data_IF_301406026221
#
_entry.id   IF_301406026221
#
_cell.length_a   1.000
_cell.length_b   1.000
_cell.length_c   1.000
_cell.angle_alpha   90.00
_cell.angle_beta   90.00
_cell.angle_gamma   90.00
#
_symmetry.space_group_name_H-M   'P 1'
#
loop_
_entity.id
_entity.type
_entity.pdbx_description
1 polymer ?
#
# COMPACT_ATOMS: atom_id res chain seq x y z
N UNK A 1 -24.95 -68.10 27.62
CA UNK A 1 -24.80 -68.34 26.41
C UNK A 1 -25.78 -67.45 25.84
N UNK A 2 -26.09 -66.86 25.36
CA UNK A 2 -25.02 -65.63 24.34
C UNK A 2 -26.26 -64.64 24.31
N UNK A 3 -25.40 -63.21 25.00
CA UNK A 3 -26.15 -61.96 24.32
C UNK A 3 -25.31 -61.11 23.53
N UNK A 4 -25.77 -60.39 22.47
CA UNK A 4 -24.98 -60.10 21.22
C UNK A 4 -24.35 -58.37 21.84
N UNK A 5 -23.44 -58.34 21.74
CA UNK A 5 -22.24 -56.84 21.31
C UNK A 5 -22.87 -56.35 20.38
N UNK A 6 -23.37 -55.33 20.41
CA UNK A 6 -23.99 -53.86 19.26
C UNK A 6 -22.52 -52.87 19.73
N UNK A 7 -21.80 -52.75 18.24
CA UNK A 7 -21.24 -51.88 18.05
C UNK A 7 -21.77 -50.45 18.22
N UNK A 8 -20.65 -49.87 18.78
CA UNK A 8 -21.20 -48.29 18.85
C UNK A 8 -21.52 -47.48 17.16
N UNK A 9 -22.47 -47.29 16.90
CA UNK A 9 -22.69 -46.52 15.74
C UNK A 9 -22.01 -45.17 15.23
N UNK A 10 -21.09 -45.13 14.63
CA UNK A 10 -20.21 -43.64 14.22
C UNK A 10 -20.96 -43.13 13.29
N UNK A 11 -21.26 -41.78 14.40
CA UNK A 11 -21.97 -40.63 13.67
C UNK A 11 -21.02 -40.18 12.69
N UNK A 12 -21.77 -39.10 11.68
CA UNK A 12 -21.22 -38.62 10.27
C UNK A 12 -20.69 -37.42 11.20
N UNK A 13 -19.28 -37.54 10.17
CA UNK A 13 -18.79 -36.48 10.46
C UNK A 13 -19.46 -34.66 10.26
N UNK A 14 -19.47 -34.15 11.26
CA UNK A 14 -20.49 -32.80 10.68
C UNK A 14 -19.63 -31.11 10.07
N UNK A 15 -19.67 -30.48 9.83
CA UNK A 15 -19.71 -29.82 8.51
C UNK A 15 -18.36 -29.93 8.82
N UNK A 16 -16.68 -29.42 8.00
CA UNK A 16 -15.68 -29.35 8.57
C UNK A 16 -15.60 -27.92 8.95
N UNK A 17 -14.75 -27.90 10.84
CA UNK A 17 -15.12 -26.76 11.08
C UNK A 17 -13.49 -26.12 10.62
N UNK A 18 -14.23 -24.97 10.29
CA UNK A 18 -13.87 -23.65 9.83
C UNK A 18 -12.26 -23.73 10.43
N UNK A 19 -10.93 -23.81 10.12
CA UNK A 19 -9.63 -24.00 11.11
C UNK A 19 -10.01 -22.44 11.53
N UNK A 20 -8.97 -21.89 13.13
CA UNK A 20 -9.02 -21.18 13.46
C UNK A 20 -8.72 -20.27 13.14
N UNK A 21 -7.98 -19.85 12.38
CA UNK A 21 -7.09 -19.29 11.42
C UNK A 21 -8.09 -18.33 10.40
N UNK A 22 -8.77 -18.95 10.48
CA UNK A 22 -10.35 -18.28 9.07
C UNK A 22 -10.64 -17.65 9.78
N UNK A 23 -11.34 -18.03 11.19
CA UNK A 23 -11.96 -16.75 11.80
C UNK A 23 -11.44 -15.51 12.08
N UNK A 24 -10.25 -16.06 12.81
CA UNK A 24 -9.14 -14.96 13.19
C UNK A 24 -9.03 -14.12 12.15
N UNK A 25 -8.88 -14.53 10.82
CA UNK A 25 -8.58 -13.68 9.73
C UNK A 25 -9.77 -12.36 9.59
N UNK A 26 -11.26 -13.11 9.40
CA UNK A 26 -12.45 -12.27 9.54
C UNK A 26 -12.33 -11.08 10.60
N UNK A 27 -12.03 -11.69 11.95
CA UNK A 27 -12.17 -10.79 13.15
C UNK A 27 -10.52 -9.43 12.92
N UNK A 28 -9.57 -9.99 12.01
CA UNK A 28 -8.61 -9.21 11.63
C UNK A 28 -9.34 -8.36 10.75
N UNK A 29 -9.52 -8.78 9.70
CA UNK A 29 -10.41 -7.59 8.92
C UNK A 29 -11.60 -6.74 9.50
N UNK A 30 -12.33 -7.06 10.52
CA UNK A 30 -12.92 -6.66 11.15
C UNK A 30 -12.11 -5.47 12.08
N UNK A 31 -11.54 -5.35 12.78
CA UNK A 31 -10.31 -5.13 13.44
C UNK A 31 -9.71 -3.57 12.41
N UNK A 32 -9.40 -3.59 11.81
CA UNK A 32 -8.94 -3.38 10.36
C UNK A 32 -9.43 -2.06 10.33
N UNK A 33 -10.98 -2.56 9.86
CA UNK A 33 -11.88 -1.38 9.60
C UNK A 33 -12.27 -0.78 10.71
N UNK A 34 -12.49 -1.11 12.05
CA UNK A 34 -12.57 -0.16 12.98
C UNK A 34 -11.43 0.79 13.01
N UNK A 35 -9.46 0.54 12.87
CA UNK A 35 -8.91 1.32 12.69
C UNK A 35 -8.97 2.63 11.31
N UNK A 36 -9.54 1.60 10.07
CA UNK A 36 -9.78 2.76 9.06
C UNK A 36 -11.03 3.69 9.59
N UNK A 37 -11.76 3.26 10.18
CA UNK A 37 -12.89 4.12 10.55
C UNK A 37 -11.82 5.44 11.37
N UNK A 38 -11.03 5.32 12.48
CA UNK A 38 -10.59 6.04 13.48
C UNK A 38 -9.72 7.38 12.48
N UNK A 39 -9.08 6.75 11.60
CA UNK A 39 -8.51 7.70 10.54
C UNK A 39 -8.94 8.21 9.59
N UNK A 40 -9.82 7.98 9.15
CA UNK A 40 -11.00 8.53 8.17
C UNK A 40 -11.28 9.61 8.90
N UNK A 41 -12.08 9.83 9.90
CA UNK A 41 -12.13 10.90 10.53
C UNK A 41 -11.31 12.19 10.74
N UNK A 42 -10.15 11.53 11.27
CA UNK A 42 -8.97 12.65 10.96
C UNK A 42 -8.71 13.09 9.76
N UNK A 43 -8.87 12.39 8.89
CA UNK A 43 -8.67 12.92 7.37
C UNK A 43 -9.58 13.83 6.63
N UNK A 44 -10.90 13.72 7.32
CA UNK A 44 -12.16 14.13 6.71
C UNK A 44 -12.84 15.34 7.33
N UNK A 45 -11.73 15.71 7.97
CA UNK A 45 -12.08 16.76 8.88
C UNK A 45 -11.56 18.48 7.93
N UNK A 46 -10.67 18.44 6.81
CA UNK A 46 -10.69 19.89 6.17
C UNK A 46 -11.88 19.71 5.43
N UNK A 47 -11.97 18.65 4.76
CA UNK A 47 -13.14 18.44 4.05
C UNK A 47 -14.36 18.97 4.21
N UNK A 48 -14.57 18.22 5.67
CA UNK A 48 -15.95 18.36 5.85
C UNK A 48 -16.29 20.32 7.24
N UNK A 49 -14.89 20.52 6.68
CA UNK A 49 -14.84 22.07 8.04
C UNK A 49 -15.71 23.12 6.27
N UNK A 50 -14.46 22.98 5.06
CA UNK A 50 -14.77 23.41 3.54
C UNK A 50 -16.24 23.09 3.34
N UNK A 51 -17.03 22.15 3.46
CA UNK A 51 -18.28 21.55 3.02
C UNK A 51 -19.35 21.64 3.61
N UNK A 52 -19.12 21.90 5.02
CA UNK A 52 -20.30 21.89 5.95
C UNK A 52 -19.91 23.40 6.89
N UNK A 53 -18.73 23.77 6.72
CA UNK A 53 -18.71 25.32 7.70
C UNK A 53 -18.55 24.98 8.98
N UNK A 54 -17.85 23.44 9.19
CA UNK A 54 -17.69 23.04 10.71
C UNK A 54 -16.41 23.76 11.45
N UNK A 55 -16.75 24.27 12.85
CA UNK A 55 -16.13 24.76 13.71
C UNK A 55 -14.90 23.50 13.91
N UNK A 56 -13.62 24.40 14.31
CA UNK A 56 -13.06 22.72 15.01
C UNK A 56 -13.26 22.45 16.63
N UNK A 57 -14.09 22.78 17.01
CA UNK A 57 -14.56 22.17 18.34
C UNK A 57 -15.94 21.00 17.46
N UNK A 58 -16.55 21.55 16.84
CA UNK A 58 -17.47 20.43 16.44
C UNK A 58 -16.46 19.52 15.54
N UNK A 59 -15.62 19.60 14.91
CA UNK A 59 -14.59 18.52 14.65
C UNK A 59 -13.87 17.60 15.48
N UNK A 60 -13.78 17.74 16.77
CA UNK A 60 -13.27 17.39 17.71
C UNK A 60 -14.91 16.61 18.55
N UNK A 61 -15.82 17.15 18.57
CA UNK A 61 -17.06 16.41 18.85
C UNK A 61 -17.45 15.24 17.90
N UNK A 62 -17.02 15.69 16.98
CA UNK A 62 -17.30 14.31 15.32
C UNK A 62 -16.62 13.38 15.43
N UNK A 63 -14.77 13.86 16.24
CA UNK A 63 -13.80 12.52 16.19
C UNK A 63 -14.13 11.94 17.67
N UNK A 64 -14.69 12.74 18.42
CA UNK A 64 -14.75 12.58 19.80
C UNK A 64 -15.72 11.33 19.96
N UNK A 65 -16.69 11.63 19.64
CA UNK A 65 -18.25 10.78 19.85
C UNK A 65 -17.79 9.25 19.44
N UNK A 66 -16.93 9.02 18.22
CA UNK A 66 -16.86 7.03 18.13
C UNK A 66 -16.01 7.16 19.52
N UNK A 67 -14.95 7.84 20.01
CA UNK A 67 -14.64 7.23 21.29
C UNK A 67 -15.11 6.74 22.70
N UNK A 68 -15.78 7.76 22.50
CA UNK A 68 -16.96 7.83 23.78
C UNK A 68 -18.09 6.64 23.53
N UNK A 69 -18.59 6.75 21.92
CA UNK A 69 -19.58 5.29 22.63
C UNK A 69 -18.77 3.82 22.12
N UNK A 70 -17.52 3.87 21.84
CA UNK A 70 -16.84 2.66 21.83
C UNK A 70 -16.51 2.49 22.73
N UNK A 71 -16.36 3.38 23.83
CA UNK A 71 -15.61 3.21 25.11
C UNK A 71 -16.59 2.77 25.45
N UNK A 72 -17.72 3.45 26.07
CA UNK A 72 -19.02 3.46 26.32
C UNK A 72 -19.76 1.72 26.20
N UNK A 73 -19.85 1.44 25.09
CA UNK A 73 -19.81 -0.13 24.74
C UNK A 73 -19.22 -1.01 25.29
N UNK A 74 -17.44 -1.14 26.02
CA UNK A 74 -16.78 -2.61 26.18
C UNK A 74 -16.75 -3.26 27.11
N UNK A 75 -17.88 -2.29 28.03
CA UNK A 75 -18.39 -3.62 28.76
C UNK A 75 -19.44 -4.61 28.74
N UNK A 76 -20.41 -3.97 28.03
CA UNK A 76 -21.34 -4.57 26.82
C UNK A 76 -21.08 -5.47 26.10
N UNK A 77 -20.26 -5.57 25.53
CA UNK A 77 -19.33 -6.09 24.66
C UNK A 77 -18.76 -7.55 25.22
N UNK A 78 -18.05 -7.06 25.86
CA UNK A 78 -17.44 -8.13 27.07
C UNK A 78 -18.35 -9.20 27.58
N UNK A 79 -19.37 -8.89 27.86
CA UNK A 79 -20.78 -9.38 28.63
C UNK A 79 -21.18 -9.77 27.34
N UNK A 80 -21.89 -9.24 26.35
CA UNK A 80 -22.52 -10.01 24.99
C UNK A 80 -21.17 -11.24 24.38
N UNK A 81 -19.82 -10.70 24.38
CA UNK A 81 -19.11 -12.00 24.32
C UNK A 81 -18.96 -13.18 25.32
N UNK A 82 -19.43 -13.01 26.25
CA UNK A 82 -19.49 -14.26 27.43
C UNK A 82 -21.18 -15.42 27.00
N UNK A 83 -22.09 -14.08 27.09
CA UNK A 83 -23.31 -14.55 26.91
C UNK A 83 -23.65 -15.49 25.73
N UNK A 84 -23.02 -14.58 24.56
CA UNK A 84 -23.83 -15.23 23.10
C UNK A 84 -22.74 -15.51 22.57
N UNK A 85 -21.27 -15.54 23.08
CA UNK A 85 -20.30 -16.28 22.04
C UNK A 85 -19.29 -14.61 21.31
N UNK A 86 -18.56 -14.59 20.86
CA UNK A 86 -17.83 -13.91 20.11
C UNK A 86 -18.40 -13.33 18.85
N UNK A 87 -18.83 -14.96 17.76
CA UNK A 87 -19.29 -14.73 16.86
C UNK A 87 -20.48 -13.74 16.23
N UNK A 88 -21.81 -14.04 17.56
CA UNK A 88 -23.18 -13.45 17.52
C UNK A 88 -22.99 -11.99 18.14
N UNK A 89 -21.97 -11.58 19.07
CA UNK A 89 -21.59 -10.42 19.58
C UNK A 89 -21.12 -9.46 18.38
N UNK A 90 -19.97 -10.09 17.74
CA UNK A 90 -20.05 -9.57 16.22
C UNK A 90 -20.51 -9.03 15.19
N UNK A 91 -21.23 -9.98 14.92
CA UNK A 91 -22.43 -10.25 13.82
C UNK A 91 -23.94 -9.40 14.27
N UNK A 92 -23.59 -9.14 15.36
CA UNK A 92 -24.86 -8.23 15.98
C UNK A 92 -24.92 -6.56 16.07
N UNK A 93 -22.92 -6.17 16.47
CA UNK A 93 -22.57 -5.15 16.35
C UNK A 93 -22.17 -4.79 14.67
N UNK A 94 -21.83 -5.18 14.22
CA UNK A 94 -21.14 -4.85 12.73
C UNK A 94 -22.14 -4.46 12.10
N UNK A 95 -23.08 -4.56 11.41
CA UNK A 95 -24.10 -3.89 11.27
C UNK A 95 -24.60 -2.63 11.64
N UNK A 96 -24.00 -2.16 12.84
CA UNK A 96 -24.28 -0.44 13.26
C UNK A 96 -22.83 0.55 12.36
N UNK A 97 -21.56 -0.85 12.45
CA UNK A 97 -21.05 0.22 11.59
C UNK A 97 -21.36 0.51 10.53
N UNK A 98 -21.98 -0.24 9.51
CA UNK A 98 -21.98 0.14 7.93
C UNK A 98 -23.39 1.20 8.07
N UNK A 99 -24.11 0.97 8.94
CA UNK A 99 -25.33 1.87 9.05
C UNK A 99 -24.96 3.25 9.08
N UNK A 100 -24.14 3.22 10.25
CA UNK A 100 -23.17 4.63 10.74
C UNK A 100 -22.34 5.45 9.89
N UNK A 101 -21.58 4.13 8.88
CA UNK A 101 -20.86 4.75 7.80
C UNK A 101 -21.98 5.36 6.28
N UNK A 102 -22.93 4.79 6.16
CA UNK A 102 -23.74 4.76 5.44
C UNK A 102 -24.61 6.47 5.36
N UNK A 103 -24.38 6.64 7.01
CA UNK A 103 -25.17 7.74 7.64
C UNK A 103 -24.28 8.96 7.66
N UNK A 104 -22.97 8.54 7.89
CA UNK A 104 -21.79 9.73 7.38
C UNK A 104 -21.48 10.28 6.23
N UNK A 105 -22.06 9.06 5.37
CA UNK A 105 -21.76 9.67 3.65
C UNK A 105 -22.30 10.14 3.24
N UNK A 106 -23.97 10.24 3.39
CA UNK A 106 -25.16 11.01 3.53
C UNK A 106 -25.12 11.73 4.13
N UNK A 107 -24.68 12.37 4.76
CA UNK A 107 -24.61 13.51 5.92
C UNK A 107 -25.27 14.82 5.46
N UNK A 108 -26.26 15.72 5.30
CA UNK A 108 -26.45 16.93 5.06
C UNK A 108 -25.85 17.99 6.54
N UNK A 109 -25.67 17.49 7.51
CA UNK A 109 -25.21 18.68 8.82
C UNK A 109 -25.00 18.00 9.52
N UNK A 110 -24.08 18.50 10.72
CA UNK A 110 -23.39 17.83 11.46
C UNK A 110 -23.95 17.02 12.55
N UNK A 111 -25.16 17.17 13.03
CA UNK A 111 -25.88 16.44 13.80
C UNK A 111 -26.05 14.63 13.30
N UNK A 112 -26.00 14.60 11.76
CA UNK A 112 -25.60 13.40 10.84
C UNK A 112 -24.67 12.25 11.27
N UNK A 113 -23.36 13.01 10.72
CA UNK A 113 -22.43 13.43 11.36
C UNK A 113 -21.57 12.37 12.58
N UNK A 114 -22.18 13.22 13.74
CA UNK A 114 -22.25 12.81 15.05
C UNK A 114 -23.23 11.63 15.48
N UNK A 115 -24.66 11.60 14.96
CA UNK A 115 -24.97 10.31 14.92
C UNK A 115 -24.11 8.78 13.94
N UNK A 116 -23.67 9.41 12.82
CA UNK A 116 -23.43 8.03 12.39
C UNK A 116 -22.05 7.79 12.92
N UNK A 117 -20.92 8.13 13.36
CA UNK A 117 -19.60 8.46 14.14
C UNK A 117 -20.37 7.77 15.85
N UNK A 118 -21.27 7.87 16.60
CA UNK A 118 -22.00 7.31 17.28
C UNK A 118 -22.24 5.49 17.38
N UNK A 119 -23.16 5.42 16.18
CA UNK A 119 -23.09 4.01 15.40
C UNK A 119 -21.87 3.11 14.95
N UNK A 120 -20.77 4.28 14.12
CA UNK A 120 -19.63 3.18 14.13
C UNK A 120 -19.08 2.77 15.57
N UNK A 121 -18.76 3.95 16.38
CA UNK A 121 -17.97 3.37 17.54
C UNK A 121 -18.69 2.46 18.19
N UNK A 122 -19.94 2.05 18.02
CA UNK A 122 -20.84 1.30 18.72
C UNK A 122 -20.39 -0.30 18.14
N UNK A 123 -20.57 -0.26 16.80
CA UNK A 123 -20.44 -1.02 16.07
C UNK A 123 -19.22 -1.65 15.61
N UNK A 124 -18.37 -1.00 16.06
CA UNK A 124 -16.80 -1.32 16.07
C UNK A 124 -16.03 -1.73 17.49
N UNK A 125 -16.92 -1.27 18.60
CA UNK A 125 -16.31 -1.40 20.03
C UNK A 125 -15.96 -3.56 19.77
N UNK A 126 -16.59 -4.03 19.72
CA UNK A 126 -16.34 -5.46 19.78
C UNK A 126 -14.94 -6.20 18.77
N UNK A 127 -14.69 -5.18 18.08
CA UNK A 127 -13.60 -5.55 17.07
C UNK A 127 -12.43 -6.09 17.65
N UNK A 128 -11.58 -5.57 18.56
CA UNK A 128 -10.33 -5.59 19.18
C UNK A 128 -10.62 -6.53 20.15
N UNK A 129 -11.58 -6.56 21.07
CA UNK A 129 -12.38 -7.59 22.16
C UNK A 129 -12.00 -8.49 21.80
N UNK A 130 -12.78 -8.89 20.29
CA UNK A 130 -12.88 -9.89 20.16
C UNK A 130 -12.06 -10.61 19.01
N UNK A 131 -10.66 -10.31 18.87
CA UNK A 131 -9.64 -10.71 18.38
C UNK A 131 -8.84 -11.28 19.58
N UNK A 132 -8.69 -10.29 20.45
CA UNK A 132 -8.19 -10.81 21.64
C UNK A 132 -9.02 -12.20 22.60
N UNK A 133 -10.04 -12.18 23.15
CA UNK A 133 -10.94 -12.99 22.98
C UNK A 133 -10.90 -14.64 23.00
N UNK A 134 -11.27 -14.56 20.99
CA UNK A 134 -10.71 -15.39 20.50
C UNK A 134 -9.36 -16.18 20.27
N UNK A 135 -8.39 -15.31 20.37
CA UNK A 135 -6.83 -15.52 20.39
C UNK A 135 -6.34 -16.85 21.70
N UNK A 136 -7.17 -15.99 22.79
CA UNK A 136 -7.11 -16.72 23.94
C UNK A 136 -7.92 -18.04 24.30
N UNK A 137 -9.54 -18.34 23.61
CA UNK A 137 -9.90 -19.66 23.17
C UNK A 137 -9.63 -19.92 22.92
N UNK A 138 -9.23 -19.99 21.42
CA UNK A 138 -8.49 -20.77 20.20
C UNK A 138 -7.04 -21.18 20.56
N UNK A 139 -5.82 -20.34 21.22
CA UNK A 139 -5.13 -20.85 20.98
C UNK A 139 -3.76 -20.88 22.01
N UNK A 140 -2.79 -21.70 22.10
CA UNK A 140 -1.95 -22.15 23.80
C UNK A 140 -2.01 -20.49 24.08
N UNK A 141 -1.92 -20.78 25.85
CA UNK A 141 -1.40 -19.54 26.34
C UNK A 141 -0.10 -18.91 25.71
N UNK A 142 0.63 -19.94 25.61
CA UNK A 142 2.34 -19.41 24.97
C UNK A 142 2.44 -18.81 23.96
N UNK A 143 1.26 -18.51 22.88
CA UNK A 143 1.38 -18.25 21.69
C UNK A 143 0.74 -16.99 21.74
N UNK A 144 -0.34 -16.70 22.71
CA UNK A 144 -1.24 -15.38 22.96
C UNK A 144 -0.43 -14.34 22.57
N UNK A 145 0.70 -14.12 23.02
CA UNK A 145 1.51 -12.54 22.75
C UNK A 145 1.98 -12.39 21.14
N UNK A 146 2.53 -13.84 20.60
CA UNK A 146 2.64 -13.47 19.27
C UNK A 146 1.75 -13.44 18.25
N UNK A 147 0.73 -14.39 18.54
CA UNK A 147 -0.54 -13.88 18.12
C UNK A 147 -1.31 -13.03 18.00
N UNK A 148 -1.47 -12.00 19.00
CA UNK A 148 -1.87 -10.99 19.19
C UNK A 148 -1.24 -10.10 18.31
N UNK A 149 0.37 -9.66 18.75
CA UNK A 149 1.56 -9.66 17.89
C UNK A 149 1.06 -8.95 16.19
N UNK A 150 0.74 -10.21 15.90
CA UNK A 150 0.45 -10.78 14.37
C UNK A 150 -0.47 -9.95 14.07
N UNK A 151 -1.88 -10.09 14.70
CA UNK A 151 -2.92 -9.13 14.23
C UNK A 151 -3.00 -7.91 14.44
N UNK A 152 -2.24 -7.30 15.23
CA UNK A 152 -2.05 -6.04 15.64
C UNK A 152 -0.86 -5.04 14.36
N UNK A 153 -0.22 -6.46 14.05
CA UNK A 153 0.53 -6.14 13.16
C UNK A 153 0.05 -6.37 11.39
N UNK A 154 -1.05 -7.05 11.23
CA UNK A 154 -0.97 -7.24 9.69
C UNK A 154 -2.44 -6.38 9.85
N UNK A 155 -3.11 -6.06 10.66
CA UNK A 155 -4.21 -5.17 10.84
C UNK A 155 -3.82 -3.81 10.06
N UNK A 156 -2.43 -3.24 10.97
CA UNK A 156 -1.49 -1.91 10.57
C UNK A 156 -1.18 -1.81 9.26
N UNK A 157 -1.15 -3.15 8.37
CA UNK A 157 -0.28 -3.03 7.16
C UNK A 157 -1.63 -2.99 6.27
N UNK A 158 -2.49 -4.13 6.43
CA UNK A 158 -3.94 -3.93 6.12
C UNK A 158 -4.39 -2.12 5.47
N UNK A 159 -4.71 -2.05 6.74
CA UNK A 159 -5.07 -0.59 6.82
C UNK A 159 -4.56 0.31 5.94
N UNK A 160 -3.18 0.32 5.89
CA UNK A 160 -2.50 1.22 4.57
C UNK A 160 -2.97 0.73 3.04
N UNK A 161 -2.85 -0.50 2.88
CA UNK A 161 -2.95 -1.09 1.77
C UNK A 161 -4.71 -0.62 1.05
N UNK A 162 -5.67 -0.74 2.14
CA UNK A 162 -6.83 -0.30 1.83
C UNK A 162 -6.82 1.45 1.70
N UNK A 163 -6.29 2.08 1.68
CA UNK A 163 -6.29 3.45 1.87
C UNK A 163 -5.82 3.79 0.35
N UNK A 164 -6.78 4.24 -0.84
CA UNK A 164 -6.91 4.62 -2.17
C UNK A 164 -5.91 5.27 -2.35
N UNK A 165 -5.19 6.10 -2.26
CA UNK A 165 -4.02 7.27 -1.97
C UNK A 165 -2.72 6.05 -1.91
N UNK A 166 -2.80 4.87 -1.08
CA UNK A 166 -1.71 3.98 -1.07
C UNK A 166 -1.46 3.32 -2.61
N UNK A 167 -1.69 2.93 -3.00
CA UNK A 167 -2.10 2.47 -4.57
C UNK A 167 -1.33 2.94 -5.59
N UNK A 168 -1.44 4.67 -5.32
CA UNK A 168 -1.24 5.36 -6.67
C UNK A 168 0.47 5.59 -6.24
N UNK A 169 0.84 6.09 -4.86
CA UNK A 169 2.12 5.93 -4.69
C UNK A 169 2.80 4.52 -4.93
N UNK A 170 2.03 3.32 -4.45
CA UNK A 170 2.75 2.44 -4.36
C UNK A 170 3.17 1.87 -5.59
N UNK A 171 2.19 2.25 -6.64
CA UNK A 171 2.71 2.09 -8.29
C UNK A 171 3.71 2.53 -8.88
N UNK A 172 3.83 3.78 -8.59
CA UNK A 172 4.94 4.89 -8.97
C UNK A 172 6.16 4.48 -8.41
N UNK A 173 6.18 3.77 -7.07
CA UNK A 173 7.39 3.75 -6.43
C UNK A 173 7.68 2.09 -7.17
N UNK A 174 6.86 1.35 -7.24
CA UNK A 174 7.25 -0.11 -7.74
C UNK A 174 7.97 0.69 -9.33
N UNK A 175 7.65 1.12 -10.13
CA UNK A 175 8.07 1.17 -11.34
C UNK A 175 9.38 2.11 -11.34
N UNK A 176 9.46 3.70 -10.61
CA UNK A 176 10.55 4.47 -10.85
C UNK A 176 11.93 3.76 -10.50
N UNK A 177 12.05 3.50 -9.22
CA UNK A 177 13.70 2.72 -8.95
C UNK A 177 13.86 1.57 -9.90
N UNK A 178 12.80 1.17 -9.99
CA UNK A 178 12.82 -0.36 -10.87
C UNK A 178 13.53 -0.29 -12.31
N UNK A 179 12.77 0.48 -12.84
CA UNK A 179 13.34 1.31 -14.15
C UNK A 179 15.04 1.54 -14.32
N UNK A 180 15.66 2.00 -13.53
CA UNK A 180 16.85 2.76 -12.87
C UNK A 180 17.89 0.89 -12.11
N UNK A 181 16.97 0.55 -11.99
CA UNK A 181 18.15 -0.94 -11.20
C UNK A 181 17.70 -1.81 -12.61
N UNK A 182 17.18 -2.04 -13.39
CA UNK A 182 16.22 -2.92 -14.52
C UNK A 182 17.83 -2.65 -15.80
N UNK A 183 17.90 -1.53 -15.80
CA UNK A 183 18.75 -0.88 -16.51
C UNK A 183 20.24 -0.87 -16.17
N UNK A 184 20.65 -0.49 -15.49
CA UNK A 184 21.72 -0.84 -14.79
C UNK A 184 22.46 -2.02 -14.15
N UNK A 185 21.35 -2.94 -13.59
CA UNK A 185 21.76 -4.07 -13.19
C UNK A 185 21.61 -5.48 -13.84
N UNK A 186 20.72 -4.92 -15.10
CA UNK A 186 20.40 -6.61 -16.30
C UNK A 186 20.93 -6.00 -17.75
N UNK A 187 20.53 -4.79 -17.91
CA UNK A 187 20.65 -4.42 -19.28
C UNK A 187 21.60 -3.65 -20.11
N UNK A 188 22.15 -2.86 -19.13
CA UNK A 188 23.25 -2.16 -19.52
C UNK A 188 24.51 -2.51 -19.96
N UNK A 189 24.91 -3.46 -19.10
CA UNK A 189 26.30 -4.28 -19.47
C UNK A 189 25.71 -4.94 -20.77
N UNK A 190 24.74 -6.15 -21.06
CA UNK A 190 24.39 -6.77 -22.41
C UNK A 190 24.40 -5.95 -23.53
N UNK A 191 23.53 -4.82 -23.45
CA UNK A 191 23.08 -3.58 -24.44
C UNK A 191 24.52 -3.14 -25.08
N UNK A 192 25.88 -2.75 -24.02
CA UNK A 192 26.90 -2.46 -24.96
C UNK A 192 27.61 -3.30 -25.62
N UNK A 193 27.87 -4.64 -24.68
CA UNK A 193 28.74 -5.74 -25.12
C UNK A 193 27.74 -5.91 -26.76
N UNK A 194 26.45 -6.49 -26.54
CA UNK A 194 25.92 -7.32 -27.84
C UNK A 194 25.46 -6.32 -29.00
N UNK A 195 24.89 -4.65 -28.46
CA UNK A 195 24.67 -4.36 -29.39
C UNK A 195 25.72 -3.30 -30.09
N UNK A 196 26.68 -3.03 -29.26
CA UNK A 196 27.94 -2.12 -29.89
C UNK A 196 29.21 -2.45 -29.97
N UNK A 197 29.47 -3.72 -29.44
CA UNK A 197 30.68 -4.51 -29.22
C UNK A 197 31.87 -3.99 -28.65
N UNK A 198 31.76 -3.45 -27.02
CA UNK A 198 32.41 -2.98 -26.51
C UNK A 198 32.55 -4.15 -25.32
N UNK A 199 33.99 -3.71 -24.99
CA UNK A 199 34.71 -4.87 -24.04
C UNK A 199 33.94 -4.60 -22.51
N UNK A 200 34.23 -5.96 -22.12
CA UNK A 200 33.46 -5.94 -20.43
C UNK A 200 34.25 -4.79 -20.03
N UNK A 201 35.28 -4.74 -19.77
CA UNK A 201 35.67 -3.47 -19.23
C UNK A 201 35.46 -1.92 -19.14
N UNK A 202 35.08 -1.72 -20.78
CA UNK A 202 34.90 -0.32 -21.12
C UNK A 202 33.05 -0.63 -20.41
N UNK A 203 32.35 -1.64 -20.75
CA UNK A 203 31.01 -1.86 -20.43
C UNK A 203 31.10 -1.68 -18.74
N UNK A 204 31.73 -2.19 -18.37
CA UNK A 204 32.15 -2.33 -16.47
C UNK A 204 32.62 -1.04 -16.03
N UNK A 205 32.89 0.26 -16.65
CA UNK A 205 33.61 1.39 -16.22
C UNK A 205 32.42 1.99 -16.71
N UNK A 206 31.03 2.19 -17.64
CA UNK A 206 30.15 2.79 -17.83
C UNK A 206 29.14 2.48 -17.15
N UNK A 207 29.44 1.31 -16.33
CA UNK A 207 27.81 1.27 -15.20
C UNK A 207 28.59 1.67 -14.31
N UNK A 208 30.14 1.69 -13.55
CA UNK A 208 30.20 2.98 -12.48
C UNK A 208 30.17 3.70 -12.73
N UNK A 209 30.38 4.75 -13.73
CA UNK A 209 29.85 6.04 -13.26
C UNK A 209 28.36 6.18 -14.01
N UNK A 210 27.73 5.48 -14.10
CA UNK A 210 26.08 5.34 -13.77
C UNK A 210 26.41 5.34 -12.44
N UNK A 211 26.58 4.55 -12.23
CA UNK A 211 26.75 3.80 -10.24
C UNK A 211 27.19 5.78 -9.31
N UNK A 212 28.11 5.90 -9.99
CA UNK A 212 28.53 6.93 -8.89
C UNK A 212 27.46 8.21 -9.54
N UNK A 213 27.09 8.63 -10.31
CA UNK A 213 26.53 9.66 -10.90
C UNK A 213 25.25 9.65 -9.58
N UNK A 214 24.52 8.25 -9.52
CA UNK A 214 23.17 8.04 -9.13
C UNK A 214 23.32 7.86 -7.76
N UNK A 215 24.04 8.74 -6.67
CA UNK A 215 24.50 8.63 -6.02
C UNK A 215 24.35 10.37 -5.20
N UNK A 216 25.30 11.52 -6.32
CA UNK A 216 24.78 12.37 -6.62
C UNK A 216 23.61 13.23 -6.56
N UNK A 217 22.63 12.49 -7.78
CA UNK A 217 21.46 12.59 -7.84
C UNK A 217 20.58 12.96 -6.47
N UNK A 218 20.22 12.36 -5.81
CA UNK A 218 19.45 12.57 -4.00
C UNK A 218 19.90 13.92 -3.30
N UNK A 219 21.08 14.17 -3.67
CA UNK A 219 21.77 15.50 -3.11
C UNK A 219 21.05 16.58 -3.41
N UNK A 220 21.14 16.60 -4.87
CA UNK A 220 20.33 17.57 -5.91
C UNK A 220 19.20 17.80 -5.04
N UNK A 221 18.36 16.96 -5.99
CA UNK A 221 16.92 16.65 -5.75
C UNK A 221 16.76 16.48 -4.61
N UNK A 222 17.58 16.74 -3.25
CA UNK A 222 16.78 16.79 -2.16
C UNK A 222 16.59 18.03 -1.81
N UNK A 223 17.53 19.13 -2.22
CA UNK A 223 17.57 20.75 -2.35
C UNK A 223 15.76 21.33 -3.18
N UNK A 224 15.34 20.93 -4.08
CA UNK A 224 14.12 20.70 -4.55
C UNK A 224 13.33 21.28 -3.60
N UNK A 225 12.65 22.09 -3.37
CA UNK A 225 12.02 22.31 -1.94
C UNK A 225 10.64 22.67 -2.68
N UNK A 226 9.63 21.56 -3.17
CA UNK A 226 8.67 21.28 -3.95
C UNK A 226 7.42 21.54 -2.31
N UNK A 227 6.74 22.62 -1.81
CA UNK A 227 5.72 22.57 -1.11
C UNK A 227 4.19 21.68 -1.62
N UNK A 228 4.13 21.35 -1.13
CA UNK A 228 2.14 20.69 -1.67
C UNK A 228 1.86 20.35 -2.72
N UNK A 229 1.19 20.85 -3.87
CA UNK A 229 1.00 20.27 -5.07
C UNK A 229 1.87 20.52 -6.17
N UNK A 230 3.03 21.25 -5.85
CA UNK A 230 4.59 21.45 -6.37
C UNK A 230 5.44 20.26 -6.53
N UNK A 231 4.98 19.11 -5.77
CA UNK A 231 6.08 18.16 -5.48
C UNK A 231 5.79 16.85 -6.00
N UNK A 232 4.20 16.57 -6.71
CA UNK A 232 3.84 15.92 -7.00
C UNK A 232 3.72 16.11 -8.67
N UNK A 233 3.42 17.40 -9.10
CA UNK A 233 3.97 17.82 -10.73
C UNK A 233 5.42 17.61 -10.84
N UNK A 234 6.46 17.98 -9.84
CA UNK A 234 7.80 17.80 -9.81
C UNK A 234 7.75 15.93 -10.61
N UNK A 235 7.19 15.53 -9.27
CA UNK A 235 7.77 14.06 -9.27
C UNK A 235 7.08 13.46 -10.69
N UNK A 236 6.03 14.07 -11.38
CA UNK A 236 5.23 13.26 -12.25
C UNK A 236 6.17 13.77 -13.33
N UNK A 237 6.54 15.06 -13.51
CA UNK A 237 7.78 15.52 -14.49
C UNK A 237 8.89 14.77 -14.52
N UNK A 238 10.11 14.81 -13.50
CA UNK A 238 10.89 13.97 -13.67
C UNK A 238 10.58 12.55 -14.00
N UNK A 239 9.38 11.79 -13.59
CA UNK A 239 9.01 10.53 -14.28
C UNK A 239 9.12 10.21 -15.67
N UNK A 240 8.30 11.23 -16.24
CA UNK A 240 8.09 11.24 -17.53
C UNK A 240 9.46 11.59 -18.48
N UNK A 241 10.36 12.60 -17.45
CA UNK A 241 11.27 12.67 -18.43
C UNK A 241 12.51 11.04 -18.57
N UNK A 242 12.15 10.43 -17.11
CA UNK A 242 12.67 9.30 -17.53
C UNK A 242 12.19 8.92 -18.58
N UNK A 243 10.85 8.92 -18.49
CA UNK A 243 10.15 7.83 -19.68
C UNK A 243 10.74 8.29 -21.00
N UNK A 244 11.18 9.55 -21.15
CA UNK A 244 11.53 10.00 -22.38
C UNK A 244 13.11 9.40 -22.58
N UNK A 245 13.64 9.42 -21.47
CA UNK A 245 15.09 8.90 -21.96
C UNK A 245 15.44 7.17 -21.96
N UNK A 246 14.05 6.67 -21.52
CA UNK A 246 14.48 4.93 -21.78
C UNK A 246 13.83 4.84 -23.20
N UNK A 247 12.41 6.21 -23.72
CA UNK A 247 12.52 6.13 -25.11
C UNK A 247 13.47 6.42 -26.05
N UNK A 248 14.27 7.50 -25.96
CA UNK A 248 15.21 7.96 -26.53
C UNK A 248 16.35 6.64 -26.16
N UNK A 249 16.43 6.03 -25.51
CA UNK A 249 17.78 4.59 -26.03
C UNK A 249 17.03 3.61 -26.86
N UNK A 250 15.47 3.26 -26.75
CA UNK A 250 15.10 2.29 -27.82
C UNK A 250 14.80 3.16 -29.45
N UNK A 251 15.29 4.43 -29.07
CA UNK A 251 15.38 4.97 -31.04
C UNK A 251 16.89 5.69 -31.35
N UNK A 252 17.66 5.88 -30.50
CA UNK A 252 18.64 6.09 -30.68
C UNK A 252 19.53 4.91 -31.00
N UNK A 253 20.42 4.82 -31.87
CA UNK A 253 21.55 3.55 -32.25
C UNK A 253 23.23 4.20 -31.85
N UNK A 254 23.26 4.72 -30.96
CA UNK A 254 24.33 5.07 -31.42
C UNK A 254 25.07 5.08 -29.66
N UNK A 255 26.47 4.28 -29.32
CA UNK A 255 27.44 4.24 -28.51
C UNK A 255 27.42 5.65 -27.55
N UNK A 256 27.70 6.67 -28.07
CA UNK A 256 27.59 7.89 -27.15
C UNK A 256 25.74 8.22 -26.94
N UNK A 257 25.46 8.15 -27.28
CA UNK A 257 24.04 8.47 -27.30
C UNK A 257 23.29 7.86 -25.59
N UNK A 258 23.84 6.48 -25.84
CA UNK A 258 23.73 5.58 -25.13
C UNK A 258 24.04 5.57 -23.59
N UNK A 259 25.44 5.67 -23.99
CA UNK A 259 26.31 6.09 -22.64
C UNK A 259 25.97 7.53 -21.64
N UNK A 260 25.63 8.58 -22.75
CA UNK A 260 24.91 9.53 -22.14
C UNK A 260 23.94 9.61 -21.51
N UNK A 261 22.84 8.84 -21.77
CA UNK A 261 21.53 8.74 -21.69
C UNK A 261 21.65 8.13 -20.55
N UNK A 262 22.03 7.17 -20.31
CA UNK A 262 22.69 5.84 -19.02
C UNK A 262 22.90 6.81 -18.00
N UNK A 263 23.92 7.60 -18.29
CA UNK A 263 24.28 8.64 -17.07
C UNK A 263 23.14 9.41 -16.57
N UNK A 264 22.25 9.92 -17.87
CA UNK A 264 21.46 11.00 -17.68
C UNK A 264 20.47 10.49 -16.57
N UNK A 265 19.96 8.92 -16.85
CA UNK A 265 19.01 8.27 -16.03
C UNK A 265 19.63 7.74 -14.60
N UNK A 266 20.86 7.94 -14.48
CA UNK A 266 21.56 7.21 -13.37
C UNK A 266 21.27 8.49 -12.72
N UNK A 267 22.00 9.75 -13.16
CA UNK A 267 21.59 11.06 -12.00
C UNK A 267 20.28 11.39 -11.75
N UNK A 268 19.21 10.45 -12.93
CA UNK A 268 17.41 11.17 -13.12
C UNK A 268 16.86 10.36 -11.70
N UNK A 269 17.36 9.22 -11.69
CA UNK A 269 16.59 8.27 -10.37
C UNK A 269 16.79 8.71 -8.71
N UNK A 270 17.38 9.67 -8.91
CA UNK A 270 18.20 10.48 -7.36
C UNK A 270 16.43 11.58 -7.29
N UNK A 271 15.56 11.74 -7.78
CA UNK A 271 14.32 12.58 -7.53
C UNK A 271 13.42 11.46 -6.56
N UNK A 272 14.05 10.20 -6.37
CA UNK A 272 13.49 9.54 -5.31
C UNK A 272 13.07 9.82 -4.20
N UNK A 273 14.27 10.95 -3.42
CA UNK A 273 13.69 11.27 -2.34
C UNK A 273 12.94 12.07 -2.70
N UNK A 274 12.02 12.99 -3.70
CA UNK A 274 11.06 13.79 -3.39
C UNK A 274 9.58 12.37 -3.04
N UNK A 275 9.65 11.66 -3.67
CA UNK A 275 8.77 10.04 -3.23
C UNK A 275 8.88 9.59 -2.10
N UNK A 276 10.12 9.91 -1.21
CA UNK A 276 10.24 9.68 0.00
C UNK A 276 9.35 10.75 1.38
N UNK A 277 9.78 11.74 0.48
CA UNK A 277 8.89 13.23 1.27
C UNK A 277 7.91 13.56 0.96
N UNK A 278 7.04 12.65 -0.49
CA UNK A 278 5.55 12.69 -0.55
C UNK A 278 5.01 11.77 0.42
N UNK A 279 5.47 10.68 0.53
CA UNK A 279 4.95 9.65 1.37
C UNK A 279 4.86 10.21 2.82
N UNK A 280 5.80 10.94 3.00
CA UNK A 280 5.98 11.28 4.57
C UNK A 280 4.97 12.21 4.85
N UNK A 281 4.66 13.14 3.83
CA UNK A 281 3.63 14.72 3.90
C UNK A 281 2.34 13.43 3.91
N UNK A 282 2.18 12.50 2.96
CA UNK A 282 0.86 11.37 2.64
C UNK A 282 -0.12 11.00 3.95
N UNK A 283 0.86 10.52 4.82
CA UNK A 283 0.18 9.84 6.34
C UNK A 283 0.12 10.94 7.71
N UNK A 284 -0.48 10.64 8.65
CA UNK A 284 0.05 10.96 9.68
C UNK A 284 1.13 10.51 10.48
N UNK A 285 1.43 10.78 11.50
CA UNK A 285 2.76 10.82 11.86
C UNK A 285 2.87 9.76 12.64
N UNK A 286 1.60 9.10 13.08
CA UNK A 286 1.30 7.52 13.55
C UNK A 286 1.65 6.78 12.29
N UNK A 287 1.12 6.96 11.25
CA UNK A 287 1.36 5.40 10.37
C UNK A 287 2.74 5.47 9.58
N UNK A 288 3.75 7.04 9.63
CA UNK A 288 4.67 7.29 8.60
C UNK A 288 5.49 6.38 8.49
N UNK A 289 6.14 5.64 9.09
CA UNK A 289 7.23 4.50 9.31
C UNK A 289 6.48 2.80 8.78
N UNK A 290 5.21 2.71 9.11
CA UNK A 290 4.48 1.78 8.38
C UNK A 290 4.53 1.94 6.88
N UNK A 291 3.90 3.01 6.25
CA UNK A 291 3.67 3.53 5.41
C UNK A 291 5.40 3.79 4.26
N UNK A 292 6.13 4.05 5.14
CA UNK A 292 7.45 3.87 4.40
C UNK A 292 8.14 2.42 4.20
N UNK A 293 7.95 1.81 5.26
CA UNK A 293 8.15 0.31 4.73
C UNK A 293 7.12 -0.57 3.36
N UNK A 294 5.54 0.34 3.52
CA UNK A 294 5.07 -0.37 2.14
C UNK A 294 5.23 0.08 1.24
N UNK A 295 6.14 1.37 1.08
CA UNK A 295 6.63 1.84 0.04
C UNK A 295 7.72 1.69 -0.45
N UNK A 296 8.76 0.96 0.54
CA UNK A 296 10.11 0.56 0.14
C UNK A 296 9.80 -0.80 -0.34
N UNK A 297 8.59 -1.86 0.23
CA UNK A 297 8.72 -3.10 0.08
C UNK A 297 7.82 -3.11 -1.54
N UNK A 298 7.29 -1.92 -1.95
CA UNK A 298 6.65 -2.05 -3.53
C UNK A 298 7.68 -1.35 -4.66
N UNK A 299 8.40 -0.83 -4.08
CA UNK A 299 10.14 -0.13 -4.35
C UNK A 299 10.66 -1.61 -5.03
N UNK A 300 10.95 -2.51 -4.02
CA UNK A 300 11.89 -3.78 -4.27
C UNK A 300 10.98 -4.92 -5.13
N UNK A 301 10.35 -5.28 -4.37
CA UNK A 301 9.19 -5.93 -5.61
C UNK A 301 9.06 -5.40 -6.92
N UNK A 302 8.82 -4.40 -7.20
CA UNK A 302 8.92 -3.64 -8.54
C UNK A 302 10.11 -3.64 -9.26
N UNK A 303 11.20 -4.18 -9.08
CA UNK A 303 12.93 -4.47 -9.15
C UNK A 303 12.76 -5.80 -9.78
N UNK A 304 12.04 -6.79 -8.92
CA UNK A 304 11.84 -7.89 -9.57
C UNK A 304 10.99 -8.04 -10.23
N UNK A 305 9.60 -7.54 -10.41
CA UNK A 305 9.08 -7.33 -11.71
C UNK A 305 9.08 -6.72 -12.90
N UNK A 306 9.73 -5.88 -12.65
CA UNK A 306 10.36 -5.00 -14.44
C UNK A 306 11.47 -5.93 -14.63
N UNK A 307 12.82 -6.37 -14.05
CA UNK A 307 13.40 -7.69 -14.36
C UNK A 307 12.86 -8.54 -15.34
N UNK A 308 11.84 -9.23 -14.41
CA UNK A 308 11.09 -9.96 -14.88
C UNK A 308 10.33 -10.00 -16.46
N UNK A 309 9.23 -9.16 -16.32
CA UNK A 309 8.56 -8.61 -17.40
C UNK A 309 9.67 -7.95 -18.53
N UNK A 310 10.63 -7.18 -18.13
CA UNK A 310 11.55 -7.18 -19.29
C UNK A 310 12.27 -8.08 -19.95
N UNK A 311 12.57 -9.41 -19.14
CA UNK A 311 12.63 -10.43 -19.60
C UNK A 311 12.41 -11.20 -20.61
N UNK A 312 10.95 -11.30 -20.05
CA UNK A 312 9.88 -11.84 -21.07
C UNK A 312 9.21 -10.74 -22.34
N UNK A 313 10.02 -9.74 -22.28
CA UNK A 313 9.90 -8.99 -23.85
C UNK A 313 11.07 -9.21 -23.93
N UNK A 314 12.09 -8.99 -23.53
CA UNK A 314 13.28 -8.99 -24.41
C UNK A 314 13.43 -11.07 -25.41
N UNK A 315 12.82 -11.42 -24.22
CA UNK A 315 12.66 -13.50 -25.06
C UNK A 315 11.77 -13.09 -26.27
N UNK A 316 10.71 -12.86 -26.45
CA UNK A 316 9.55 -13.11 -27.11
C UNK A 316 10.16 -11.80 -28.11
N UNK A 317 11.22 -10.62 -28.00
CA UNK A 317 11.36 -10.13 -29.38
C UNK A 317 12.52 -10.47 -29.82
N UNK A 318 13.10 -11.27 -29.80
CA UNK A 318 14.19 -12.33 -30.00
C UNK A 318 13.88 -13.51 -30.51
N UNK A 319 12.60 -13.98 -30.37
CA UNK A 319 11.90 -15.02 -30.84
C UNK A 319 11.07 -14.31 -32.24
N UNK A 320 10.83 -13.35 -32.45
CA UNK A 320 10.03 -12.47 -33.26
C UNK A 320 11.23 -11.40 -34.54
N UNK A 321 12.50 -12.27 -34.08
CA UNK A 321 13.91 -11.17 -34.80
C UNK A 321 14.00 -9.73 -34.68
N UNK A 322 13.22 -9.65 -33.61
CA UNK A 322 12.92 -8.45 -33.32
C UNK A 322 14.54 -7.37 -32.03
N UNK A 323 14.08 -6.40 -32.20
CA UNK A 323 16.18 -6.07 -31.17
C UNK A 323 15.32 -5.67 -29.55
N UNK A 324 15.91 -6.66 -28.88
CA UNK A 324 15.68 -7.21 -27.43
C UNK A 324 15.59 -6.12 -26.52
N UNK A 325 16.63 -4.97 -26.86
CA UNK A 325 16.83 -3.81 -26.30
C UNK A 325 15.96 -3.08 -26.25
N UNK A 326 15.55 -2.51 -27.60
CA UNK A 326 14.73 -2.25 -28.24
C UNK A 326 13.54 -2.10 -27.27
N UNK A 327 13.15 -3.00 -27.85
CA UNK A 327 11.50 -3.70 -26.61
C UNK A 327 11.64 -3.44 -25.26
N UNK A 328 12.88 -4.13 -24.80
CA UNK A 328 12.82 -3.63 -23.21
C UNK A 328 12.79 -2.18 -22.80
N UNK A 329 13.67 -1.57 -23.57
CA UNK A 329 13.46 0.58 -23.26
C UNK A 329 12.38 0.90 -23.59
N UNK A 330 11.18 0.18 -24.79
CA UNK A 330 10.27 0.31 -24.79
C UNK A 330 8.75 0.19 -24.09
N UNK A 331 9.53 -1.49 -22.88
CA UNK A 331 8.52 -1.68 -22.28
C UNK A 331 8.29 -0.77 -20.77
N UNK A 332 10.12 -0.71 -20.26
CA UNK A 332 10.03 0.35 -19.42
C UNK A 332 9.42 1.48 -19.47
N UNK A 333 9.25 1.94 -20.92
CA UNK A 333 9.17 3.65 -21.06
C UNK A 333 6.96 3.52 -20.82
N UNK A 334 6.49 2.30 -21.63
CA UNK A 334 5.10 2.38 -21.31
C UNK A 334 4.90 1.76 -19.50
N UNK A 335 5.72 1.18 -18.74
CA UNK A 335 5.40 1.16 -17.44
C UNK A 335 5.61 2.25 -16.40
N UNK A 336 6.47 3.18 -17.21
CA UNK A 336 6.62 4.47 -16.20
C UNK A 336 5.89 5.46 -16.82
N UNK A 337 5.05 5.42 -17.98
CA UNK A 337 3.53 6.06 -18.15
C UNK A 337 2.90 5.96 -17.33
N UNK A 338 2.38 4.18 -17.36
CA UNK A 338 1.77 3.51 -16.59
C UNK A 338 1.41 3.90 -15.48
N UNK A 339 2.03 4.14 -15.19
CA UNK A 339 2.97 4.69 -13.16
C UNK A 339 2.24 6.03 -12.95
N UNK A 340 2.98 6.61 -14.04
CA UNK A 340 2.76 8.64 -14.03
C UNK A 340 1.00 8.53 -13.88
N UNK A 341 0.84 7.95 -14.81
CA UNK A 341 -1.08 7.88 -15.29
C UNK A 341 -1.64 7.11 -13.79
N UNK A 342 -1.23 6.13 -13.54
CA UNK A 342 -1.83 5.98 -12.21
C UNK A 342 -1.88 6.46 -10.82
N UNK A 343 -0.32 7.07 -10.63
CA UNK A 343 -0.41 8.42 -10.09
C UNK A 343 -0.64 9.54 -10.01
N UNK A 344 -1.45 10.05 -11.05
CA UNK A 344 -2.14 11.15 -11.56
C UNK A 344 -3.96 11.52 -10.97
N UNK A 345 -4.30 10.11 -11.35
CA UNK A 345 -5.36 9.68 -11.25
C UNK A 345 -6.18 8.81 -10.23
N UNK A 346 -5.34 8.06 -9.58
CA UNK A 346 -5.67 7.25 -7.67
C UNK A 346 -5.71 8.74 -7.25
N UNK A 347 -6.98 8.63 -6.18
CA UNK A 347 -7.68 9.18 -5.16
C UNK A 347 -6.76 9.96 -4.27
N UNK A 348 -6.59 11.96 -4.56
CA UNK A 348 -6.01 12.44 -3.74
C UNK A 348 -6.37 12.49 -2.38
N UNK A 349 -5.52 13.02 -1.66
CA UNK A 349 -6.14 13.56 -0.31
C UNK A 349 -7.00 14.96 -1.17
N UNK A 350 -8.37 15.18 -0.24
CA UNK A 350 -8.76 16.70 -0.72
C UNK A 350 -7.74 17.58 -0.08
N UNK A 351 -7.33 18.74 -0.68
CA UNK A 351 -6.42 19.26 -0.74
C UNK A 351 -7.41 21.04 -0.47
N UNK A 352 -6.94 21.14 1.00
CA UNK A 352 -7.32 22.52 1.10
C UNK A 352 -7.20 23.40 0.45
N UNK A 353 -8.35 24.25 -0.15
CA UNK A 353 -8.37 25.77 -0.74
C UNK A 353 -8.10 27.09 0.12
#
# INVERSE_FOLDING_TARGET
MTSSSAAPSSAPPGPAARGPWVVLMALCLGFTLSQAFRTVAAMMAPPLQAGLGLSPAELGVFAATFHFAFGAMQVFMGIGMDLLGVRRTVLLAFPLAVMGSVLCAMAPSFAWLVAGQALIGVGCAPAFLACTVFIARAFPSARFAAVSGAVMGLSGFLQLVLMPRTLGIALLASITYASFIALRGLWLGPMLTQQYGLSLVQSGNVALVVSLTSMVGPLLFGRVSAVGLGRRRWIMGFTLGMAALFLLLALLHSVVATVVIAIAIGFGCGYIVLQYADVRASYPDALTGRALAVFTMAMFLGVAVMQWVTGLAASAATAHGIDPYKVVNLTVTALLLVGTAGFAWLPRAVEER
#
